data_IF_860096054191
#
_entry.id   IF_860096054191
#
_cell.length_a   1.000
_cell.length_b   1.000
_cell.length_c   1.000
_cell.angle_alpha   90.00
_cell.angle_beta   90.00
_cell.angle_gamma   90.00
#
_symmetry.space_group_name_H-M   'P 1'
#
loop_
_entity.id
_entity.type
_entity.pdbx_description
1 polymer ?
#
# COMPACT_ATOMS: atom_id res chain seq x y z
N UNK A 1 26.55 49.19 -39.25
CA UNK A 1 25.47 49.52 -38.42
C UNK A 1 25.05 47.89 -38.34
N UNK A 2 25.36 46.84 -37.69
CA UNK A 2 25.20 45.47 -37.91
C UNK A 2 26.57 44.53 -37.28
N UNK A 3 26.05 43.94 -35.55
CA UNK A 3 26.51 42.78 -35.40
C UNK A 3 26.47 43.19 -33.72
N UNK A 4 25.32 42.65 -33.28
CA UNK A 4 25.43 42.17 -31.77
C UNK A 4 24.44 40.59 -32.07
N UNK A 5 25.64 39.82 -32.48
CA UNK A 5 25.17 38.33 -31.97
C UNK A 5 24.83 37.92 -30.72
N UNK A 6 23.49 38.33 -30.66
CA UNK A 6 23.15 37.89 -28.98
C UNK A 6 22.79 36.32 -28.86
N UNK A 7 23.49 35.59 -28.19
CA UNK A 7 24.14 34.40 -28.35
C UNK A 7 23.39 33.96 -26.87
N UNK A 8 21.83 33.69 -26.58
CA UNK A 8 21.07 33.12 -25.87
C UNK A 8 21.63 31.82 -25.21
N UNK A 9 22.49 31.31 -24.75
CA UNK A 9 22.93 29.71 -24.00
C UNK A 9 21.55 29.05 -23.41
N UNK A 10 20.87 28.37 -24.22
CA UNK A 10 20.15 27.01 -23.57
C UNK A 10 20.50 26.77 -22.14
N UNK A 11 20.51 27.19 -20.90
CA UNK A 11 20.63 26.28 -20.09
C UNK A 11 19.62 24.86 -19.91
N UNK A 12 19.80 23.71 -20.20
CA UNK A 12 19.00 22.52 -19.71
C UNK A 12 19.22 22.36 -18.56
N UNK A 13 17.92 21.83 -17.81
CA UNK A 13 18.33 21.92 -16.34
C UNK A 13 17.90 20.36 -16.25
N UNK A 14 18.03 19.27 -16.58
CA UNK A 14 18.44 17.77 -16.68
C UNK A 14 18.33 17.64 -15.00
N UNK A 15 16.85 17.64 -14.67
CA UNK A 15 16.84 16.97 -12.78
C UNK A 15 16.93 15.43 -13.27
N UNK A 16 18.32 15.38 -12.86
CA UNK A 16 18.50 13.99 -12.89
C UNK A 16 18.57 13.58 -11.24
N UNK A 17 17.49 12.85 -10.61
CA UNK A 17 17.64 12.17 -8.87
C UNK A 17 18.59 11.07 -9.30
N UNK A 18 19.93 11.59 -9.15
CA UNK A 18 20.98 10.55 -9.19
C UNK A 18 21.06 9.31 -7.91
N UNK A 19 20.26 8.43 -8.27
CA UNK A 19 20.77 7.42 -7.36
C UNK A 19 22.07 6.81 -6.92
N UNK A 20 22.56 7.44 -5.77
CA UNK A 20 23.81 6.99 -5.39
C UNK A 20 24.28 5.67 -4.93
N UNK A 21 24.43 4.95 -5.82
CA UNK A 21 25.12 3.12 -5.49
C UNK A 21 25.11 2.70 -6.82
N UNK A 22 26.90 3.35 -7.50
CA UNK A 22 27.21 2.83 -8.73
C UNK A 22 28.68 1.84 -7.97
N UNK A 23 28.29 0.64 -7.80
CA UNK A 23 29.81 -0.74 -8.35
C UNK A 23 28.99 -1.08 -9.59
N UNK A 24 30.04 -1.06 -10.37
CA UNK A 24 29.83 -1.52 -11.38
C UNK A 24 28.83 -2.43 -12.48
N UNK A 25 27.72 -2.11 -12.99
CA UNK A 25 27.30 -3.25 -13.83
C UNK A 25 25.71 -3.48 -13.13
N UNK A 26 24.77 -2.70 -12.10
CA UNK A 26 23.79 -2.78 -11.99
C UNK A 26 22.67 -1.97 -12.90
N UNK A 27 21.99 -2.28 -13.66
CA UNK A 27 20.69 -1.43 -14.15
C UNK A 27 19.90 -1.05 -13.17
N UNK A 28 19.22 -0.17 -12.81
CA UNK A 28 18.19 0.82 -11.44
C UNK A 28 17.33 -0.46 -11.83
N UNK A 29 17.20 -1.07 -11.03
CA UNK A 29 15.95 -2.52 -10.99
C UNK A 29 14.74 -2.02 -9.89
N UNK A 30 13.49 -2.03 -10.33
CA UNK A 30 12.61 -1.19 -9.52
C UNK A 30 12.02 -2.85 -8.05
N UNK A 31 12.22 -2.20 -7.31
CA UNK A 31 12.49 -3.56 -6.17
C UNK A 31 10.44 -4.16 -6.96
N UNK A 32 10.77 -5.51 -6.57
CA UNK A 32 9.34 -6.18 -6.74
C UNK A 32 8.25 -5.48 -5.93
N UNK A 33 7.30 -5.24 -6.20
CA UNK A 33 6.20 -5.02 -5.41
C UNK A 33 5.15 -6.25 -5.42
N UNK A 34 4.48 -6.16 -3.81
CA UNK A 34 3.68 -7.39 -3.48
C UNK A 34 2.42 -7.48 -5.09
N UNK A 35 1.93 -8.81 -5.30
CA UNK A 35 1.18 -8.48 -6.14
C UNK A 35 -0.60 -7.97 -5.10
N UNK A 36 -1.09 -7.36 -6.19
CA UNK A 36 -2.37 -6.91 -5.86
C UNK A 36 -3.21 -7.63 -5.54
N UNK A 37 -4.05 -7.91 -4.53
CA UNK A 37 -4.97 -9.41 -4.10
C UNK A 37 -5.32 -9.46 -5.48
N UNK A 38 -5.73 -10.77 -5.60
CA UNK A 38 -6.65 -11.23 -6.69
C UNK A 38 -8.15 -10.34 -6.83
N UNK A 39 -8.44 -9.59 -7.67
CA UNK A 39 -9.93 -8.85 -8.07
C UNK A 39 -11.17 -10.18 -8.21
N UNK A 40 -10.33 -11.46 -8.91
CA UNK A 40 -11.51 -12.60 -8.95
C UNK A 40 -11.17 -13.37 -7.89
N UNK A 41 -12.66 -12.71 -7.09
CA UNK A 41 -12.93 -13.87 -5.21
C UNK A 41 -11.66 -14.22 -4.95
N UNK A 42 -11.46 -13.84 -3.85
CA UNK A 42 -11.36 -13.61 -2.44
C UNK A 42 -11.67 -15.46 -2.01
N UNK A 43 -11.96 -16.34 -2.59
CA UNK A 43 -12.58 -18.07 -1.95
C UNK A 43 -13.62 -17.63 -0.69
N UNK A 44 -13.57 -18.96 0.04
CA UNK A 44 -14.49 -18.48 1.22
C UNK A 44 -14.10 -17.52 1.92
N UNK A 45 -14.64 -17.15 2.95
CA UNK A 45 -14.13 -16.28 4.16
C UNK A 45 -14.22 -17.18 5.41
N UNK A 46 -12.52 -16.57 5.68
CA UNK A 46 -12.29 -17.65 7.04
C UNK A 46 -13.06 -17.08 8.31
N UNK A 47 -13.48 -16.06 8.10
CA UNK A 47 -14.79 -15.72 9.55
C UNK A 47 -15.79 -14.98 8.93
N UNK A 48 -16.84 -15.20 9.23
CA UNK A 48 -18.25 -14.42 8.95
C UNK A 48 -18.35 -13.27 9.65
N UNK A 49 -19.27 -12.46 9.20
CA UNK A 49 -19.39 -10.47 9.37
C UNK A 49 -20.67 -11.21 10.67
N UNK A 50 -20.32 -10.69 11.46
CA UNK A 50 -20.87 -10.53 13.14
C UNK A 50 -20.35 -11.76 14.00
N UNK A 51 -19.30 -12.33 13.84
CA UNK A 51 -18.66 -12.97 14.52
C UNK A 51 -17.71 -12.23 15.59
N UNK A 52 -18.20 -12.30 17.01
CA UNK A 52 -17.34 -11.87 17.81
C UNK A 52 -15.85 -12.72 17.98
N UNK A 53 -14.69 -12.10 17.87
CA UNK A 53 -13.55 -12.36 17.77
C UNK A 53 -13.07 -13.12 19.30
N UNK A 54 -12.44 -13.90 19.45
CA UNK A 54 -11.34 -14.37 20.27
C UNK A 54 -10.20 -14.17 20.38
N UNK A 55 -9.02 -13.79 21.54
CA UNK A 55 -7.95 -13.02 21.83
C UNK A 55 -7.35 -13.65 21.17
N UNK A 56 -6.39 -13.56 20.26
CA UNK A 56 -5.61 -14.83 19.24
C UNK A 56 -5.76 -14.96 18.29
N UNK A 57 -6.52 -14.74 17.72
CA UNK A 57 -6.96 -15.54 16.28
C UNK A 57 -6.51 -14.46 15.40
N UNK A 58 -6.41 -13.23 16.04
CA UNK A 58 -6.07 -11.97 14.99
C UNK A 58 -4.67 -11.28 14.95
N UNK A 59 -4.33 -10.84 13.88
CA UNK A 59 -3.21 -9.62 13.68
C UNK A 59 -4.27 -8.41 13.78
N UNK A 60 -3.03 -7.37 14.47
CA UNK A 60 -3.90 -5.68 14.22
C UNK A 60 -2.89 -5.15 12.94
N UNK A 61 -3.74 -4.90 12.06
CA UNK A 61 -3.05 -3.86 10.57
C UNK A 61 -2.46 -2.83 11.26
N UNK A 62 -1.53 -2.32 11.54
CA UNK A 62 -0.47 -1.12 11.76
C UNK A 62 -0.49 -0.69 10.35
N UNK A 63 -0.55 0.64 10.34
CA UNK A 63 -0.17 1.88 9.40
C UNK A 63 -1.49 1.02 7.86
N UNK A 64 -2.45 1.46 8.24
CA UNK A 64 -3.21 0.90 7.16
C UNK A 64 -3.15 1.32 5.60
N UNK A 65 -3.59 2.75 5.65
CA UNK A 65 -2.42 3.38 4.52
C UNK A 65 -1.41 2.95 3.14
N UNK A 66 -0.68 2.11 4.56
CA UNK A 66 0.31 1.93 3.58
C UNK A 66 0.09 0.47 2.56
N UNK A 67 -0.95 0.08 2.76
CA UNK A 67 -1.68 -1.05 2.26
C UNK A 67 -3.05 -0.68 1.33
N UNK A 68 -3.07 0.60 1.31
CA UNK A 68 -3.82 1.02 0.60
C UNK A 68 -5.29 0.96 0.76
N UNK A 69 -5.43 1.16 1.93
CA UNK A 69 -6.99 1.01 3.04
C UNK A 69 -6.78 2.11 3.67
N UNK A 70 -8.39 2.60 3.55
CA UNK A 70 -9.08 3.52 4.53
C UNK A 70 -7.99 4.37 6.10
N UNK A 71 -8.18 5.18 6.51
CA UNK A 71 -8.09 5.37 8.21
C UNK A 71 -9.29 4.57 8.72
N UNK A 72 -8.88 4.17 9.79
CA UNK A 72 -9.92 3.52 10.66
C UNK A 72 -10.63 5.05 11.12
N UNK A 73 -11.99 4.90 11.38
CA UNK A 73 -13.05 5.70 12.10
C UNK A 73 -13.69 5.50 12.59
N UNK A 74 -14.65 5.85 13.23
CA UNK A 74 -15.94 4.96 13.56
C UNK A 74 -15.99 3.94 14.40
N UNK A 75 -14.84 4.37 15.73
CA UNK A 75 -14.08 2.91 16.11
C UNK A 75 -14.45 1.76 15.48
N UNK A 76 -13.71 1.30 14.69
CA UNK A 76 -13.34 0.36 14.14
C UNK A 76 -12.03 0.01 14.26
N UNK A 77 -11.07 -1.13 13.54
CA UNK A 77 -9.99 -1.26 13.35
C UNK A 77 -9.62 -1.88 12.06
N UNK A 78 -8.71 -2.48 11.74
CA UNK A 78 -8.44 -3.40 10.46
C UNK A 78 -7.85 -5.01 11.53
N UNK A 79 -8.08 -5.89 11.46
CA UNK A 79 -7.61 -7.04 11.37
C UNK A 79 -7.13 -7.82 10.45
N UNK A 80 -6.23 -8.61 10.54
CA UNK A 80 -5.59 -9.85 9.85
C UNK A 80 -6.10 -10.58 10.06
N UNK A 81 -6.87 -11.48 9.77
CA UNK A 81 -7.07 -12.98 9.67
C UNK A 81 -6.94 -13.93 8.92
N UNK A 82 -6.38 -14.80 9.15
CA UNK A 82 -5.82 -15.58 8.04
C UNK A 82 -4.75 -14.70 7.05
N UNK A 83 -4.69 -14.58 5.71
CA UNK A 83 -4.50 -13.64 4.43
C UNK A 83 -5.23 -12.64 4.28
N UNK A 84 -6.51 -12.71 4.74
CA UNK A 84 -7.66 -11.37 5.18
C UNK A 84 -7.48 -10.07 6.00
N UNK A 85 -8.63 -9.05 5.45
CA UNK A 85 -8.26 -7.76 6.01
C UNK A 85 -10.14 -7.61 6.63
N UNK A 86 -10.30 -7.55 7.57
CA UNK A 86 -11.45 -7.05 8.26
C UNK A 86 -11.07 -5.91 8.89
N UNK A 87 -12.34 -5.30 8.63
CA UNK A 87 -13.22 -4.19 9.71
C UNK A 87 -13.64 -4.75 10.68
N UNK A 88 -13.03 -4.58 12.17
CA UNK A 88 -13.41 -5.01 13.48
C UNK A 88 -13.68 -4.12 14.14
N UNK A 89 -15.38 -4.07 14.99
CA UNK A 89 -14.90 -3.22 16.26
C UNK A 89 -14.08 -3.42 17.06
N UNK A 90 -13.66 -1.91 17.57
CA UNK A 90 -12.21 -2.02 18.59
C UNK A 90 -12.91 -2.73 20.35
N UNK A 91 -14.21 -2.38 20.80
CA UNK A 91 -14.60 -2.55 21.97
C UNK A 91 -15.11 -4.08 21.84
N UNK A 92 -16.20 -4.24 20.55
CA UNK A 92 -16.53 -5.64 21.21
C UNK A 92 -16.24 -6.80 20.28
N UNK A 93 -14.94 -6.90 19.36
CA UNK A 93 -14.01 -7.53 18.75
C UNK A 93 -15.05 -7.90 17.25
N UNK A 94 -16.01 -7.48 17.22
CA UNK A 94 -17.26 -7.79 16.61
C UNK A 94 -16.75 -7.57 14.84
N UNK A 95 -16.48 -8.61 14.23
CA UNK A 95 -16.48 -8.99 12.51
C UNK A 95 -17.72 -7.84 12.00
N UNK A 96 -17.07 -6.65 11.16
CA UNK A 96 -18.17 -6.11 10.38
C UNK A 96 -17.95 -5.85 8.95
N UNK A 97 -16.91 -6.47 8.51
CA UNK A 97 -16.78 -6.16 6.89
C UNK A 97 -15.22 -6.87 6.72
N UNK A 98 -15.39 -7.64 5.50
CA UNK A 98 -14.26 -8.13 4.70
C UNK A 98 -13.65 -7.07 3.88
N UNK A 99 -12.68 -6.19 4.22
CA UNK A 99 -12.05 -5.61 3.48
C UNK A 99 -11.17 -5.69 2.52
N UNK A 100 -10.56 -7.35 2.33
CA UNK A 100 -9.10 -7.88 1.71
C UNK A 100 -9.28 -7.21 0.14
N UNK A 101 -10.20 -6.72 -0.25
CA UNK A 101 -10.18 -6.18 -2.12
C UNK A 101 -9.66 -4.72 -1.91
N UNK A 102 -10.09 -4.04 -0.60
CA UNK A 102 -9.54 -2.80 -0.64
C UNK A 102 -8.04 -2.59 -0.57
N UNK A 103 -7.07 -3.44 -0.12
CA UNK A 103 -5.66 -3.76 -0.17
C UNK A 103 -5.52 -3.85 -0.83
N UNK A 104 -4.84 -2.60 -1.42
CA UNK A 104 -4.35 -2.43 -3.02
C UNK A 104 -2.97 -1.71 -3.18
N UNK A 105 -2.33 -2.30 -2.16
CA UNK A 105 -0.82 -1.50 -2.50
C UNK A 105 -0.51 -3.14 -1.28
N UNK A 106 1.05 -3.64 -1.27
CA UNK A 106 1.75 -3.54 -0.36
C UNK A 106 1.40 -5.02 0.69
N UNK A 107 -0.12 -5.42 0.63
CA UNK A 107 -0.24 -6.42 1.07
C UNK A 107 0.16 -7.91 0.57
N UNK A 108 0.67 -8.85 1.82
CA UNK A 108 1.66 -10.12 1.88
C UNK A 108 0.81 -11.21 0.78
#
# INVERSE_FOLDING_TARGET
MLKYIMLFALFATTADATCRIQTTLGSCQTPPRSPKPPAAGLGPAPIEIGTILERGEYSIVLNSQWYGLPRPKDGWVYFRIQDDVYRVDYETREVLERATREANQNWP
#
